data_IF_032718017322
#
_entry.id   IF_032718017322
#
_cell.length_a   1.000
_cell.length_b   1.000
_cell.length_c   1.000
_cell.angle_alpha   90.00
_cell.angle_beta   90.00
_cell.angle_gamma   90.00
#
_symmetry.space_group_name_H-M   'P 1'
#
loop_
_entity.id
_entity.type
_entity.pdbx_description
1 polymer ?
#
# COMPACT_ATOMS: atom_id res chain seq x y z
N UNK A 1 27.41 4.47 27.26
CA UNK A 1 26.55 4.85 26.94
C UNK A 1 25.66 4.25 25.74
N UNK A 2 24.35 4.18 25.49
CA UNK A 2 23.73 3.78 24.25
C UNK A 2 23.83 2.11 24.03
N UNK A 3 24.19 1.70 25.16
CA UNK A 3 23.45 0.11 24.82
C UNK A 3 22.68 -0.33 25.85
N UNK A 4 21.51 -1.33 24.72
CA UNK A 4 21.20 -2.13 25.31
C UNK A 4 21.49 -3.07 26.46
N UNK A 5 21.01 -2.83 27.41
CA UNK A 5 21.10 -3.98 29.22
C UNK A 5 20.30 -4.89 29.34
N UNK A 6 19.14 -4.66 29.01
CA UNK A 6 17.79 -5.37 29.00
C UNK A 6 16.39 -5.00 28.76
N UNK A 7 15.52 -5.96 27.78
CA UNK A 7 14.67 -6.15 27.53
C UNK A 7 13.59 -6.63 28.95
N UNK A 8 12.72 -6.14 29.27
CA UNK A 8 11.93 -6.61 30.61
C UNK A 8 10.07 -6.54 29.97
N UNK A 9 9.46 -7.47 30.08
CA UNK A 9 8.45 -7.56 30.22
C UNK A 9 7.56 -6.11 31.22
N UNK A 10 6.45 -6.15 31.18
CA UNK A 10 5.81 -5.34 32.16
C UNK A 10 5.48 -5.85 33.26
N UNK A 11 5.90 -4.73 34.29
CA UNK A 11 5.51 -4.93 36.11
C UNK A 11 6.78 -3.54 36.60
N UNK A 12 6.58 -4.02 37.82
CA UNK A 12 7.52 -3.46 38.30
C UNK A 12 9.19 -3.61 38.05
N UNK A 13 9.91 -2.66 38.27
CA UNK A 13 11.20 -2.78 38.09
C UNK A 13 12.01 -1.77 38.80
N UNK A 14 13.13 -2.14 39.05
CA UNK A 14 13.95 -1.33 39.89
C UNK A 14 14.88 -1.14 38.48
N UNK A 15 15.46 0.17 38.43
CA UNK A 15 16.56 0.67 37.12
C UNK A 15 17.33 1.70 38.42
N UNK A 16 18.43 2.13 37.76
CA UNK A 16 19.70 3.23 38.18
C UNK A 16 19.05 4.92 37.91
N UNK A 17 19.53 5.56 39.00
CA UNK A 17 18.85 6.69 38.00
C UNK A 17 19.10 7.19 36.74
N UNK A 18 18.80 8.02 36.27
CA UNK A 18 19.56 8.77 35.51
C UNK A 18 20.91 9.65 35.79
N UNK A 19 21.94 9.60 35.33
CA UNK A 19 23.07 9.55 34.10
C UNK A 19 23.24 8.06 33.86
N UNK A 20 22.95 6.92 34.88
CA UNK A 20 23.29 5.77 34.86
C UNK A 20 22.65 4.88 33.80
N UNK A 21 21.65 5.11 33.76
CA UNK A 21 20.44 3.92 33.10
C UNK A 21 19.40 5.02 32.31
N UNK A 22 19.18 4.71 31.81
CA UNK A 22 17.68 5.11 30.33
C UNK A 22 16.70 4.51 30.05
N UNK A 23 15.14 4.54 30.44
CA UNK A 23 14.26 3.56 30.13
C UNK A 23 13.47 4.07 28.94
N UNK A 24 13.48 2.99 27.65
CA UNK A 24 12.78 3.32 26.91
C UNK A 24 11.04 2.42 26.58
N UNK A 25 10.09 3.17 26.95
CA UNK A 25 8.57 1.84 27.12
C UNK A 25 8.14 2.24 25.57
N UNK A 26 8.35 0.76 24.99
CA UNK A 26 8.06 0.23 23.39
C UNK A 26 6.38 -0.15 23.79
N UNK A 27 5.26 0.30 23.43
CA UNK A 27 4.15 -0.83 23.13
C UNK A 27 4.04 -1.37 22.05
N UNK A 28 4.35 -2.51 22.16
CA UNK A 28 4.16 -3.63 21.11
C UNK A 28 3.06 -4.08 20.76
N UNK A 29 1.83 -4.12 21.59
CA UNK A 29 0.87 -4.73 21.34
C UNK A 29 -0.45 -4.00 20.85
N UNK A 30 0.14 -2.95 20.30
CA UNK A 30 -0.57 -1.63 19.95
C UNK A 30 -0.49 -1.79 17.86
N UNK A 31 -1.70 -1.85 17.38
CA UNK A 31 -1.32 -2.22 15.94
C UNK A 31 -1.36 -0.75 15.61
N UNK A 32 -0.04 -0.35 15.02
CA UNK A 32 -0.29 1.25 14.14
C UNK A 32 -0.85 1.35 12.67
N UNK A 33 -0.69 2.03 12.16
CA UNK A 33 -1.03 2.94 10.61
C UNK A 33 -0.17 3.70 10.09
N UNK A 34 0.07 3.66 8.83
CA UNK A 34 0.60 4.16 7.75
C UNK A 34 0.05 4.47 6.88
N UNK A 35 -0.17 5.70 6.42
CA UNK A 35 -1.58 6.35 4.90
C UNK A 35 -0.24 6.41 4.17
N UNK A 36 0.01 6.03 2.64
CA UNK A 36 0.57 6.10 1.58
C UNK A 36 0.12 6.49 0.72
N UNK A 37 0.15 7.12 -0.03
CA UNK A 37 -0.69 8.11 -1.24
C UNK A 37 -1.62 9.08 -0.73
N UNK A 38 -1.84 9.14 0.47
CA UNK A 38 -2.85 10.03 0.75
C UNK A 38 -2.83 10.73 2.69
N UNK A 39 -3.45 11.23 3.32
CA UNK A 39 -3.35 11.73 4.63
C UNK A 39 -4.97 11.81 4.96
N UNK A 40 -5.26 11.17 6.19
CA UNK A 40 -6.69 11.67 6.72
C UNK A 40 -6.38 12.39 7.73
N UNK A 41 -6.95 13.82 7.50
CA UNK A 41 -7.13 15.14 8.25
C UNK A 41 -8.85 15.12 8.25
N UNK A 42 -9.01 15.44 10.06
CA UNK A 42 -10.26 16.09 10.28
C UNK A 42 -11.56 14.92 9.58
N UNK A 43 -11.20 13.43 9.64
CA UNK A 43 -12.21 12.48 8.81
C UNK A 43 -12.41 12.59 7.24
N UNK A 44 -11.34 13.47 6.78
CA UNK A 44 -11.07 13.60 5.06
C UNK A 44 -9.53 13.08 4.24
N UNK A 45 -9.88 12.19 3.46
CA UNK A 45 -8.94 11.55 2.72
C UNK A 45 -8.05 13.02 1.71
N UNK A 46 -6.90 13.29 2.25
CA UNK A 46 -6.73 14.19 1.10
C UNK A 46 -5.56 13.42 0.13
N UNK A 47 -5.66 12.82 -0.88
CA UNK A 47 -4.21 12.72 -2.09
C UNK A 47 -3.45 13.51 -1.78
N UNK A 48 -2.41 12.79 -1.80
CA UNK A 48 -0.81 13.03 -2.07
C UNK A 48 -0.41 12.96 -3.37
N UNK A 49 -0.03 13.61 -4.03
CA UNK A 49 0.12 13.11 -5.86
C UNK A 49 1.15 12.65 -5.89
N UNK A 50 2.48 13.24 -5.08
CA UNK A 50 4.13 12.88 -5.46
C UNK A 50 4.29 11.84 -4.97
N UNK A 51 3.49 11.11 -3.52
CA UNK A 51 3.04 9.80 -3.08
C UNK A 51 2.53 8.79 -3.79
N UNK A 52 1.28 9.14 -4.40
CA UNK A 52 -0.20 8.29 -5.08
C UNK A 52 0.34 8.31 -6.52
N UNK A 53 0.79 9.43 -7.69
CA UNK A 53 1.07 9.07 -8.53
C UNK A 53 2.13 7.52 -9.05
N UNK A 54 1.77 6.59 -10.26
CA UNK A 54 2.45 5.78 -10.44
C UNK A 54 2.41 5.45 -11.87
N UNK A 55 3.51 4.67 -12.37
CA UNK A 55 3.07 3.99 -13.38
C UNK A 55 3.17 2.41 -13.77
N UNK A 56 2.06 1.84 -14.05
CA UNK A 56 1.64 0.68 -14.30
C UNK A 56 3.00 -0.17 -15.01
N UNK A 57 2.34 -1.55 -15.29
CA UNK A 57 3.77 -2.14 -16.34
C UNK A 57 3.19 -2.15 -17.62
N UNK A 58 1.55 -1.59 -18.00
CA UNK A 58 1.20 -1.07 -19.16
C UNK A 58 1.32 0.34 -19.30
N UNK A 59 2.12 1.32 -19.05
CA UNK A 59 2.65 2.07 -19.24
C UNK A 59 1.47 3.44 -18.98
N UNK A 60 0.05 2.98 -17.94
CA UNK A 60 -0.65 4.24 -17.74
C UNK A 60 -0.40 4.42 -16.55
N UNK A 61 -0.83 5.70 -16.08
CA UNK A 61 -0.50 6.29 -14.51
C UNK A 61 -1.87 6.34 -14.32
N UNK A 62 -1.62 6.03 -12.75
CA UNK A 62 -2.40 5.69 -11.50
C UNK A 62 -2.26 6.65 -10.72
N UNK A 63 -3.39 6.62 -10.20
CA UNK A 63 -3.21 7.12 -8.34
C UNK A 63 -3.58 6.22 -7.63
N UNK A 64 -2.70 5.73 -6.56
CA UNK A 64 -2.76 4.47 -5.91
C UNK A 64 -2.67 5.19 -4.14
N UNK A 65 -3.71 4.55 -3.63
CA UNK A 65 -3.49 4.42 -2.10
C UNK A 65 -3.42 3.55 -1.77
N UNK A 66 -2.27 3.19 -0.62
CA UNK A 66 -2.13 1.82 0.30
C UNK A 66 -1.80 2.10 1.43
N UNK A 67 -2.90 1.78 2.24
CA UNK A 67 -2.68 1.58 3.84
C UNK A 67 -2.32 0.52 4.47
N UNK A 68 -1.44 0.44 5.20
CA UNK A 68 -0.92 -0.56 6.10
C UNK A 68 -0.79 -0.44 7.29
N UNK A 69 -0.75 -1.98 8.11
CA UNK A 69 -0.79 -1.75 9.62
C UNK A 69 0.14 -2.78 10.00
N UNK A 70 0.60 -2.51 11.15
CA UNK A 70 1.98 -3.05 11.53
C UNK A 70 2.06 -2.60 13.28
N UNK A 71 3.13 -3.85 13.58
CA UNK A 71 2.96 -3.79 15.59
C UNK A 71 4.84 -4.42 14.97
N UNK A 72 4.95 -3.88 16.32
CA UNK A 72 6.78 -3.54 17.02
C UNK A 72 7.09 -4.99 17.29
N UNK A 73 7.60 -5.72 16.16
CA UNK A 73 8.12 -7.25 16.92
C UNK A 73 9.43 -7.26 17.46
N UNK A 74 10.53 -6.35 17.21
CA UNK A 74 11.66 -6.14 18.26
C UNK A 74 11.92 -5.10 18.94
N UNK A 75 11.46 -4.49 19.96
CA UNK A 75 11.62 -3.44 20.20
C UNK A 75 13.22 -2.78 20.27
N UNK A 76 14.25 -3.43 20.62
CA UNK A 76 15.47 -3.64 20.45
C UNK A 76 15.91 -2.43 19.40
N UNK A 77 15.47 -3.71 18.20
CA UNK A 77 15.58 -3.11 16.86
C UNK A 77 15.46 -1.81 16.33
N UNK A 78 13.80 -1.40 16.86
CA UNK A 78 13.09 -0.28 16.47
C UNK A 78 13.74 0.94 17.53
N UNK A 79 14.28 0.76 19.09
CA UNK A 79 14.75 1.79 19.40
C UNK A 79 16.23 2.05 19.08
N UNK A 80 17.46 1.11 18.97
CA UNK A 80 18.57 1.08 18.79
C UNK A 80 19.21 1.04 17.00
N UNK A 81 18.47 0.24 16.14
CA UNK A 81 19.28 -0.28 15.00
C UNK A 81 18.45 0.92 14.05
N UNK A 82 17.39 1.39 13.92
CA UNK A 82 16.70 2.30 13.24
C UNK A 82 16.88 3.57 13.95
N UNK A 83 17.51 5.07 13.00
CA UNK A 83 17.43 6.25 13.62
C UNK A 83 15.85 6.31 13.54
N UNK A 84 14.99 6.16 12.56
CA UNK A 84 13.60 6.54 12.57
C UNK A 84 12.53 5.13 11.93
N UNK A 85 12.24 4.42 12.46
CA UNK A 85 11.89 2.92 11.77
C UNK A 85 10.35 3.50 11.30
N UNK A 86 9.55 4.54 11.69
CA UNK A 86 8.53 4.82 10.81
C UNK A 86 8.68 5.61 9.24
N UNK A 87 9.89 6.37 9.25
CA UNK A 87 9.72 6.89 8.47
C UNK A 87 10.21 6.13 7.17
N UNK A 88 11.36 5.21 7.71
CA UNK A 88 11.61 4.10 6.90
C UNK A 88 10.71 3.12 6.45
N UNK A 89 9.36 2.67 7.05
CA UNK A 89 8.40 1.93 6.98
C UNK A 89 7.96 2.98 5.62
N UNK A 90 7.64 3.99 5.60
CA UNK A 90 6.67 4.72 5.02
C UNK A 90 7.60 4.86 3.68
N UNK A 91 8.89 5.22 3.35
CA UNK A 91 9.81 5.13 2.23
C UNK A 91 9.90 3.03 1.73
N UNK A 92 9.80 2.43 2.36
CA UNK A 92 9.67 1.31 1.91
C UNK A 92 8.36 0.85 1.42
N UNK A 93 7.17 1.56 2.10
CA UNK A 93 6.06 1.17 1.66
C UNK A 93 5.71 1.65 0.04
N UNK A 94 5.86 2.82 0.21
CA UNK A 94 6.05 3.35 -1.06
C UNK A 94 6.78 2.94 -2.30
N UNK A 95 8.31 2.56 -2.20
CA UNK A 95 8.61 1.86 -3.12
C UNK A 95 8.36 0.20 -3.65
N UNK A 96 7.79 -0.16 -2.12
CA UNK A 96 6.94 -1.41 -2.47
C UNK A 96 5.61 -1.32 -3.36
N UNK A 97 5.00 -0.33 -3.18
CA UNK A 97 4.06 0.16 -4.01
C UNK A 97 4.36 0.24 -5.62
N UNK A 98 5.28 1.18 -5.60
CA UNK A 98 5.61 1.58 -6.73
C UNK A 98 6.36 0.10 -7.62
N UNK A 99 6.93 -0.82 -6.79
CA UNK A 99 7.27 -1.55 -7.69
C UNK A 99 6.52 -2.50 -7.99
N UNK A 100 5.13 -2.74 -7.32
CA UNK A 100 3.84 -3.84 -7.76
C UNK A 100 3.29 -3.13 -8.63
N UNK A 101 3.11 -1.71 -8.73
CA UNK A 101 2.40 -1.26 -9.67
C UNK A 101 3.20 -1.55 -11.14
N UNK A 102 4.15 -1.26 -11.39
CA UNK A 102 5.09 -1.24 -12.55
C UNK A 102 5.35 -2.81 -12.98
N UNK A 103 4.93 -3.87 -12.13
CA UNK A 103 4.63 -5.13 -12.69
C UNK A 103 3.68 -5.68 -13.31
N UNK A 104 2.55 -4.67 -12.94
CA UNK A 104 1.16 -5.13 -13.40
C UNK A 104 0.51 -4.06 -14.17
N UNK A 105 -0.57 -5.15 -14.49
CA UNK A 105 -1.49 -3.52 -15.56
C UNK A 105 -2.78 -2.99 -14.65
N UNK A 106 -3.15 -2.34 -14.94
CA UNK A 106 -4.08 -1.68 -14.45
C UNK A 106 -4.95 -2.26 -14.20
N UNK A 107 -5.69 -3.49 -15.37
CA UNK A 107 -6.86 -4.15 -15.32
C UNK A 107 -6.79 -5.15 -13.99
N UNK A 108 -5.70 -5.83 -14.00
CA UNK A 108 -5.21 -6.84 -13.06
C UNK A 108 -5.14 -6.25 -11.70
N UNK A 109 -4.61 -4.98 -11.51
CA UNK A 109 -4.81 -4.28 -10.20
C UNK A 109 -6.09 -3.80 -9.63
N UNK A 110 -7.26 -3.90 -10.30
CA UNK A 110 -8.27 -3.41 -10.31
C UNK A 110 -9.23 -4.17 -9.82
N UNK A 111 -8.76 -5.63 -10.60
CA UNK A 111 -9.97 -6.70 -10.46
C UNK A 111 -9.73 -7.78 -9.67
N UNK A 112 -9.54 -8.81 -10.32
CA UNK A 112 -9.23 -10.20 -9.55
C UNK A 112 -7.73 -10.62 -9.19
N UNK A 113 -7.09 -9.53 -9.25
CA UNK A 113 -5.50 -9.31 -9.36
C UNK A 113 -5.28 -8.86 -7.59
N UNK A 114 -6.28 -8.23 -7.63
CA UNK A 114 -5.98 -7.04 -6.62
C UNK A 114 -5.42 -7.41 -5.36
N UNK A 115 -5.72 -8.77 -4.72
CA UNK A 115 -5.54 -9.47 -3.89
C UNK A 115 -4.03 -9.87 -3.61
N UNK A 116 -3.39 -10.57 -4.96
CA UNK A 116 -2.24 -10.90 -5.08
C UNK A 116 -1.06 -9.83 -5.20
N UNK A 117 -1.64 -8.34 -5.49
CA UNK A 117 -0.69 -7.18 -5.79
C UNK A 117 -0.65 -6.88 -4.30
N UNK A 118 -1.45 -7.00 -3.57
CA UNK A 118 -1.62 -6.42 -1.71
C UNK A 118 -0.61 -7.59 -1.03
N UNK A 119 -0.71 -8.78 -1.56
CA UNK A 119 -0.34 -9.64 -1.00
C UNK A 119 1.73 -9.73 -1.43
N UNK A 120 1.69 -9.10 -2.69
CA UNK A 120 3.06 -8.96 -2.87
C UNK A 120 3.66 -7.51 -2.60
N UNK A 121 3.16 -6.81 -2.44
CA UNK A 121 3.38 -5.45 -1.87
C UNK A 121 4.01 -5.85 -0.10
N UNK A 122 2.49 -6.46 0.62
CA UNK A 122 3.03 -7.12 1.52
C UNK A 122 4.52 -7.93 1.53
N UNK A 123 4.96 -8.57 1.20
CA UNK A 123 5.72 -9.06 1.55
C UNK A 123 7.62 -8.49 0.85
N UNK A 124 7.32 -7.90 -0.32
CA UNK A 124 8.27 -6.84 -0.25
C UNK A 124 8.09 -5.68 0.48
N UNK A 125 7.67 -5.06 1.40
CA UNK A 125 7.76 -4.30 2.18
C UNK A 125 7.99 -4.93 3.88
N UNK A 126 7.65 -6.26 3.82
CA UNK A 126 8.37 -7.27 5.13
C UNK A 126 9.39 -7.40 4.79
N UNK A 127 10.42 -7.88 3.51
CA UNK A 127 11.63 -7.73 3.28
C UNK A 127 12.32 -6.78 3.38
N UNK A 128 12.24 -5.55 2.79
CA UNK A 128 12.67 -4.17 3.05
C UNK A 128 12.92 -3.57 4.42
N UNK A 129 11.95 -4.03 5.31
CA UNK A 129 11.76 -3.65 6.83
C UNK A 129 12.75 -4.33 7.58
N UNK A 130 13.17 -5.92 7.22
CA UNK A 130 13.99 -6.62 7.51
C UNK A 130 15.55 -6.49 7.53
N UNK A 131 15.78 -6.21 6.43
CA UNK A 131 16.78 -5.97 5.95
C UNK A 131 17.79 -4.48 6.37
N UNK A 132 16.31 -3.62 6.48
CA UNK A 132 16.72 -2.36 7.50
C UNK A 132 16.85 -2.48 8.81
N UNK A 133 16.44 -3.28 9.19
CA UNK A 133 16.40 -4.13 10.99
C UNK A 133 16.04 -3.49 11.48
N UNK A 134 14.63 -2.75 11.15
CA UNK A 134 13.57 -1.66 11.86
C UNK A 134 12.85 -2.43 12.66
N UNK A 135 13.03 -3.83 12.92
CA UNK A 135 12.31 -4.38 13.97
C UNK A 135 10.55 -4.55 13.70
N UNK A 136 10.05 -4.06 12.69
CA UNK A 136 8.18 -3.39 12.98
C UNK A 136 8.29 -4.87 11.55
N UNK A 137 7.08 -5.31 12.39
CA UNK A 137 5.88 -6.49 11.01
C UNK A 137 5.09 -5.95 10.74
N UNK A 138 4.79 -5.94 9.53
CA UNK A 138 3.32 -5.67 8.45
C UNK A 138 2.70 -6.42 8.88
N UNK A 139 1.43 -6.69 9.37
CA UNK A 139 0.09 -7.16 9.42
C UNK A 139 -0.38 -7.19 8.29
N UNK A 140 -0.94 -6.05 7.64
CA UNK A 140 -1.80 -6.42 6.92
C UNK A 140 -1.38 -4.79 5.53
N UNK A 141 -1.74 -4.91 4.70
CA UNK A 141 -1.31 -4.30 3.40
C UNK A 141 -2.59 -3.92 2.17
N UNK A 142 -3.04 -3.20 2.41
CA UNK A 142 -4.30 -2.98 1.23
C UNK A 142 -4.14 -1.67 1.05
N UNK A 143 -4.86 -2.06 -0.47
CA UNK A 143 -5.21 -0.76 -1.67
C UNK A 143 -6.32 -0.62 -1.31
N UNK A 144 -6.31 0.42 -0.54
CA UNK A 144 -7.60 1.36 -0.92
C UNK A 144 -8.45 2.17 -2.46
N UNK A 145 -7.65 2.57 -2.83
CA UNK A 145 -8.05 3.55 -4.29
C UNK A 145 -6.77 3.12 -5.81
N UNK A 146 -7.22 2.55 -6.36
CA UNK A 146 -6.57 2.67 -7.63
C UNK A 146 -7.05 3.15 -8.60
N UNK A 147 -6.93 4.21 -9.08
CA UNK A 147 -8.16 5.41 -10.16
C UNK A 147 -6.79 5.92 -11.02
N UNK A 148 -7.47 6.31 -12.17
CA UNK A 148 -6.38 7.04 -13.35
C UNK A 148 -6.86 8.47 -12.71
N UNK A 149 -5.90 9.51 -12.89
CA UNK A 149 -5.69 10.76 -12.29
C UNK A 149 -7.05 11.63 -12.76
N UNK A 150 -7.01 12.56 -12.16
CA UNK A 150 -8.05 13.54 -12.16
C UNK A 150 -7.97 14.13 -13.33
N UNK A 151 -6.65 14.82 -13.91
CA UNK A 151 -6.40 15.27 -15.25
C UNK A 151 -7.19 14.35 -16.40
N UNK A 152 -6.97 13.19 -16.49
CA UNK A 152 -7.22 12.15 -17.30
C UNK A 152 -8.76 11.33 -17.48
N UNK A 153 -9.07 11.59 -16.49
CA UNK A 153 -10.42 10.98 -15.64
C UNK A 153 -11.78 11.33 -17.05
N UNK A 154 -11.96 11.93 -17.07
CA UNK A 154 -12.94 12.89 -18.86
C UNK A 154 -12.36 11.74 -19.60
N UNK A 155 -11.27 11.50 -20.60
CA UNK A 155 -11.08 10.94 -21.44
C UNK A 155 -11.05 9.59 -20.99
N UNK A 156 -10.63 8.91 -19.87
CA UNK A 156 -10.76 7.68 -19.74
C UNK A 156 -11.79 6.76 -20.08
N UNK A 157 -13.26 7.86 -19.76
CA UNK A 157 -13.86 7.50 -19.56
C UNK A 157 -15.17 7.34 -20.95
N UNK A 158 -14.32 8.46 -21.86
CA UNK A 158 -14.85 8.76 -23.09
C UNK A 158 -14.35 6.96 -23.91
N UNK A 159 -12.88 6.93 -23.49
CA UNK A 159 -12.66 5.75 -23.97
C UNK A 159 -13.60 3.90 -23.51
N UNK A 160 -14.03 4.22 -22.36
CA UNK A 160 -14.51 3.35 -21.59
C UNK A 160 -15.85 2.96 -22.70
N UNK A 161 -16.87 4.52 -22.62
CA UNK A 161 -17.58 4.28 -23.24
C UNK A 161 -18.04 4.09 -24.92
N UNK A 162 -16.89 4.45 -25.38
CA UNK A 162 -16.47 3.89 -26.74
C UNK A 162 -16.41 2.32 -27.14
N UNK A 163 -15.49 1.92 -26.39
CA UNK A 163 -15.85 0.52 -25.86
C UNK A 163 -17.15 -0.18 -25.90
N UNK A 164 -17.61 0.24 -24.99
CA UNK A 164 -19.46 -0.40 -24.75
C UNK A 164 -20.23 0.06 -25.89
N UNK A 165 -20.14 1.12 -26.27
CA UNK A 165 -20.64 1.15 -27.53
C UNK A 165 -20.39 0.56 -28.71
N UNK A 166 -19.32 0.18 -28.50
CA UNK A 166 -18.70 -1.01 -30.05
C UNK A 166 -19.37 -2.00 -29.47
N UNK A 167 -18.98 -2.63 -28.16
CA UNK A 167 -19.62 -4.21 -28.10
C UNK A 167 -21.09 -4.22 -28.20
N UNK A 168 -21.88 -3.26 -27.80
CA UNK A 168 -23.43 -3.17 -28.19
C UNK A 168 -23.97 -3.32 -29.88
N UNK A 169 -23.24 -2.12 -30.34
CA UNK A 169 -23.54 -2.47 -31.75
C UNK A 169 -23.07 -3.67 -32.45
N UNK A 170 -22.26 -4.39 -31.95
CA UNK A 170 -21.52 -5.67 -32.86
C UNK A 170 -22.38 -6.88 -31.96
N UNK A 171 -23.18 -6.83 -30.80
CA UNK A 171 -24.40 -7.33 -30.12
C UNK A 171 -25.70 -6.90 -30.91
N UNK A 172 -26.06 -5.90 -31.38
CA UNK A 172 -27.28 -5.84 -31.73
C UNK A 172 -27.18 -6.03 -33.20
N UNK A 173 -26.01 -6.48 -34.50
CA UNK A 173 -25.53 -6.70 -35.50
C UNK A 173 -25.53 -7.90 -35.51
N UNK A 174 -25.26 -8.83 -34.61
CA UNK A 174 -25.56 -10.36 -34.81
C UNK A 174 -26.91 -10.60 -34.16
N UNK A 175 -27.89 -9.73 -33.46
CA UNK A 175 -29.35 -10.39 -33.02
C UNK A 175 -29.98 -9.82 -34.38
N UNK A 176 -29.32 -8.44 -35.51
CA UNK A 176 -29.97 -8.73 -36.54
C UNK A 176 -29.47 -9.84 -37.78
N UNK A 177 -28.59 -10.19 -37.52
CA UNK A 177 -28.31 -11.27 -38.36
C UNK A 177 -28.50 -12.55 -38.16
N UNK A 178 -29.09 -12.78 -37.27
CA UNK A 178 -29.80 -13.90 -36.63
C UNK A 178 -31.23 -14.21 -36.95
N UNK A 179 -31.45 -13.09 -37.12
CA UNK A 179 -33.30 -12.54 -37.15
C UNK A 179 -33.67 -12.27 -39.13
N UNK A 180 -32.64 -12.15 -39.51
CA UNK A 180 -32.67 -11.90 -41.22
C UNK A 180 -32.59 -13.16 -42.17
N UNK A 181 -31.51 -14.17 -41.24
CA UNK A 181 -31.16 -15.37 -42.23
C UNK A 181 -31.71 -16.48 -41.44
N UNK A 182 -32.85 -16.77 -42.02
CA UNK A 182 -33.26 -17.74 -42.23
C UNK A 182 -32.18 -18.96 -41.79
N UNK A 183 -32.72 -19.50 -40.55
CA UNK A 183 -32.01 -20.89 -40.38
C UNK A 183 -32.71 -21.91 -41.64
N UNK A 184 -32.16 -22.50 -42.98
CA UNK A 184 -32.21 -23.43 -43.98
C UNK A 184 -31.68 -24.76 -43.43
#
# INVERSE_FOLDING_TARGET
FGKEIAITGPGLRYHLPRPIESRDVVDVARVRRAEIGFRTEMGRARVIEEEALMLTGDENIVSCQLFVQYVIKEPAAFVFRARDPEQILGTAAEVALRSAAGRNTIDFTMTDGRFQVQEQIKQQLQRLLDEYQTGLLVTEARLLEVDPPQAVQDAFHDVVRAWEDRERLLQEARGFTEDIVPRS
#
